data_IF_924670308738
#
_entry.id   IF_924670308738
#
_cell.length_a   1.000
_cell.length_b   1.000
_cell.length_c   1.000
_cell.angle_alpha   90.00
_cell.angle_beta   90.00
_cell.angle_gamma   90.00
#
_symmetry.space_group_name_H-M   'P 1'
#
loop_
_entity.id
_entity.type
_entity.pdbx_description
1 polymer ?
#
# COMPACT_ATOMS: atom_id res chain seq x y z
N UNK A 1 -31.46 -12.34 39.35
CA UNK A 1 -31.93 -11.02 38.53
C UNK A 1 -30.88 -10.11 39.33
N UNK A 2 -29.74 -9.33 38.65
CA UNK A 2 -29.38 -8.35 39.29
C UNK A 2 -30.67 -7.01 38.43
N UNK A 3 -30.80 -6.26 39.81
CA UNK A 3 -31.32 -5.11 39.44
C UNK A 3 -31.00 -4.57 38.98
N UNK A 4 -31.65 -3.20 38.04
CA UNK A 4 -31.05 -2.33 37.11
C UNK A 4 -30.49 -1.24 38.34
N UNK A 5 -31.03 -0.85 39.28
CA UNK A 5 -30.58 0.54 40.35
C UNK A 5 -29.30 -0.51 40.85
N UNK A 6 -28.55 -1.67 40.97
CA UNK A 6 -27.63 -2.14 41.49
C UNK A 6 -26.90 -1.70 40.62
N UNK A 7 -26.96 -1.65 39.40
CA UNK A 7 -25.49 -1.35 38.17
C UNK A 7 -25.48 0.36 38.58
N UNK A 8 -26.81 1.11 38.19
CA UNK A 8 -26.64 2.06 38.57
C UNK A 8 -26.26 3.17 39.69
N UNK A 9 -26.04 2.61 41.21
CA UNK A 9 -25.59 2.83 41.94
C UNK A 9 -24.05 2.49 42.45
N UNK A 10 -23.52 1.49 42.01
CA UNK A 10 -22.10 0.71 41.78
C UNK A 10 -21.56 1.56 40.38
N UNK A 11 -20.48 2.06 40.52
CA UNK A 11 -19.54 2.62 39.78
C UNK A 11 -18.90 1.55 38.82
N UNK A 12 -18.29 1.10 39.69
CA UNK A 12 -17.18 -0.12 39.59
C UNK A 12 -18.00 -1.22 38.66
N UNK A 13 -19.48 -1.94 39.08
CA UNK A 13 -19.85 -2.47 38.59
C UNK A 13 -20.17 -1.82 37.34
N UNK A 14 -20.78 -0.62 36.90
CA UNK A 14 -21.00 0.00 35.38
C UNK A 14 -20.03 0.39 34.78
N UNK A 15 -18.56 0.39 35.29
CA UNK A 15 -17.72 0.45 34.52
C UNK A 15 -17.09 -0.99 33.24
N UNK A 16 -17.19 -2.02 35.14
CA UNK A 16 -17.14 -3.14 34.13
C UNK A 16 -18.08 -4.05 33.08
N UNK A 17 -19.15 -3.91 33.27
CA UNK A 17 -20.40 -4.19 31.87
C UNK A 17 -20.29 -3.36 31.08
N UNK A 18 -19.95 -1.89 31.70
CA UNK A 18 -19.95 -1.02 30.39
C UNK A 18 -18.86 -2.12 28.92
N UNK A 19 -17.23 -1.75 29.55
CA UNK A 19 -16.68 -2.21 29.10
C UNK A 19 -16.38 -3.34 28.37
N UNK A 20 -17.27 -4.44 28.80
CA UNK A 20 -17.78 -5.68 28.13
C UNK A 20 -18.68 -5.48 27.15
N UNK A 21 -19.71 -5.14 27.10
CA UNK A 21 -20.82 -4.81 26.22
C UNK A 21 -19.85 -3.75 25.31
N UNK A 22 -18.91 -3.02 24.81
CA UNK A 22 -18.31 -2.60 23.72
C UNK A 22 -17.37 -3.32 23.38
N UNK A 23 -16.67 -4.34 24.16
CA UNK A 23 -15.38 -4.78 24.07
C UNK A 23 -15.88 -6.25 22.95
N UNK A 24 -16.95 -6.85 22.75
CA UNK A 24 -18.01 -7.69 22.32
C UNK A 24 -17.68 -7.55 20.63
N UNK A 25 -18.19 -6.39 20.30
CA UNK A 25 -18.06 -6.08 18.88
C UNK A 25 -16.89 -5.81 18.12
N UNK A 26 -15.38 -5.28 19.10
CA UNK A 26 -14.06 -5.58 18.41
C UNK A 26 -13.59 -7.19 18.56
N UNK A 27 -14.17 -7.47 19.36
CA UNK A 27 -13.95 -9.39 19.78
C UNK A 27 -13.98 -10.23 18.43
N UNK A 28 -15.64 -9.76 18.06
CA UNK A 28 -16.59 -10.07 16.93
C UNK A 28 -15.76 -9.80 15.84
N UNK A 29 -15.11 -8.81 15.19
CA UNK A 29 -15.11 -8.23 14.14
C UNK A 29 -13.18 -8.28 14.13
N UNK A 30 -13.24 -7.90 14.94
CA UNK A 30 -10.98 -8.11 14.23
C UNK A 30 -10.84 -9.37 14.96
N UNK A 31 -10.82 -10.30 15.77
CA UNK A 31 -9.67 -11.15 16.40
C UNK A 31 -9.99 -12.30 15.13
N UNK A 32 -11.55 -12.92 14.91
CA UNK A 32 -11.10 -13.68 13.66
C UNK A 32 -10.56 -13.80 12.69
N UNK A 33 -10.19 -12.24 12.25
CA UNK A 33 -9.53 -11.58 11.08
C UNK A 33 -8.13 -12.27 11.22
N UNK A 34 -7.55 -11.95 12.28
CA UNK A 34 -6.17 -12.84 12.76
C UNK A 34 -5.97 -14.26 12.16
N UNK A 35 -6.84 -14.94 12.59
CA UNK A 35 -6.47 -16.34 12.19
C UNK A 35 -7.46 -16.98 11.02
N UNK A 36 -8.39 -15.85 10.36
CA UNK A 36 -9.30 -17.08 8.83
C UNK A 36 -7.65 -16.41 7.61
N UNK A 37 -7.40 -17.74 6.94
CA UNK A 37 -6.58 -17.58 6.10
C UNK A 37 -7.58 -17.93 4.83
N UNK A 38 -8.70 -18.43 4.85
CA UNK A 38 -9.66 -18.49 3.83
C UNK A 38 -9.97 -17.49 2.94
N UNK A 39 -10.04 -16.10 3.79
CA UNK A 39 -10.37 -15.08 3.07
C UNK A 39 -9.42 -14.29 2.44
N UNK A 40 -8.28 -14.90 2.38
CA UNK A 40 -7.15 -13.94 1.53
C UNK A 40 -6.99 -14.68 0.26
N UNK A 41 -7.22 -14.55 -0.52
CA UNK A 41 -7.02 -14.58 -1.91
C UNK A 41 -5.29 -15.55 -2.64
N UNK A 42 -5.21 -16.58 -2.54
CA UNK A 42 -3.89 -17.00 -3.47
C UNK A 42 -3.58 -16.46 -4.89
N UNK A 43 -2.54 -15.54 -4.62
CA UNK A 43 -2.48 -15.07 -5.32
C UNK A 43 -0.81 -14.63 -5.62
N UNK A 44 -0.18 -15.42 -7.31
CA UNK A 44 1.17 -15.38 -6.91
C UNK A 44 1.80 -13.57 -7.35
N UNK A 45 2.75 -13.64 -7.69
CA UNK A 45 3.30 -12.63 -7.70
C UNK A 45 3.47 -10.86 -6.43
N UNK A 46 2.61 -11.17 -6.06
CA UNK A 46 2.46 -10.24 -4.44
C UNK A 46 3.71 -10.93 -3.94
N UNK A 47 4.83 -8.93 -3.82
CA UNK A 47 6.09 -9.06 -3.21
C UNK A 47 5.47 -7.75 -2.14
N UNK A 48 6.46 -7.39 -1.16
CA UNK A 48 6.79 -6.39 -0.80
C UNK A 48 7.38 -4.88 -1.68
N UNK A 49 7.29 -3.58 -1.09
CA UNK A 49 7.26 -2.76 -1.95
C UNK A 49 9.13 -2.72 -1.71
N UNK A 50 9.57 -2.45 -2.81
CA UNK A 50 10.95 -2.27 -2.71
C UNK A 50 11.26 -0.71 -2.23
N UNK A 51 13.15 -0.46 -1.75
CA UNK A 51 12.93 0.24 -0.86
C UNK A 51 12.64 1.98 -1.48
N UNK A 52 13.16 2.36 -2.75
CA UNK A 52 12.18 3.43 -3.41
C UNK A 52 10.70 3.56 -3.71
N UNK A 53 9.89 2.36 -4.03
CA UNK A 53 8.85 1.94 -3.81
C UNK A 53 7.75 2.44 -2.26
N UNK A 54 8.70 2.00 -1.27
CA UNK A 54 8.28 2.03 0.35
C UNK A 54 8.50 3.33 0.37
N UNK A 55 9.48 4.40 -0.07
CA UNK A 55 9.99 5.95 -0.20
C UNK A 55 8.47 6.56 -0.63
N UNK A 56 8.64 6.29 -1.77
CA UNK A 56 7.61 6.38 -2.34
C UNK A 56 5.70 6.58 -1.95
N UNK A 57 5.34 5.39 -1.26
CA UNK A 57 4.17 5.35 -0.59
C UNK A 57 4.49 6.33 0.59
N UNK A 58 5.39 6.44 1.32
CA UNK A 58 5.61 7.35 2.71
C UNK A 58 5.65 8.54 2.27
N UNK A 59 5.72 9.39 0.80
CA UNK A 59 5.56 10.50 0.02
C UNK A 59 3.83 10.62 0.24
N UNK A 60 3.17 9.57 -0.81
CA UNK A 60 1.78 9.79 -0.88
C UNK A 60 1.32 9.42 0.57
N UNK A 61 1.47 8.95 1.46
CA UNK A 61 0.61 9.40 2.77
C UNK A 61 1.02 10.31 2.87
N UNK A 62 2.10 10.86 3.38
CA UNK A 62 2.65 12.41 3.57
C UNK A 62 2.50 13.66 3.04
N UNK A 63 1.44 13.12 1.99
CA UNK A 63 1.17 14.35 0.78
C UNK A 63 -0.10 14.43 0.78
N UNK A 64 -0.87 13.55 1.92
CA UNK A 64 -2.44 13.03 1.95
C UNK A 64 -3.27 12.73 0.82
N UNK A 65 -2.38 11.81 -0.34
CA UNK A 65 -3.04 11.51 -1.51
C UNK A 65 -4.78 11.07 -1.42
N UNK A 66 -4.26 9.72 -0.01
CA UNK A 66 -5.57 9.26 0.20
C UNK A 66 -6.85 9.78 0.63
N UNK A 67 -6.50 11.18 0.74
CA UNK A 67 -7.88 12.10 1.58
C UNK A 67 -8.85 12.28 -0.07
N UNK A 68 -7.99 12.21 -1.28
CA UNK A 68 -8.93 12.26 -2.57
C UNK A 68 -8.67 11.03 -3.20
N UNK A 69 -7.43 10.41 -3.65
CA UNK A 69 -7.73 8.98 -4.18
C UNK A 69 -8.02 7.93 -3.38
N UNK A 70 -8.67 6.83 -3.58
CA UNK A 70 -9.15 5.57 -3.08
C UNK A 70 -7.67 4.54 -4.00
N UNK A 71 -7.44 3.46 -2.89
CA UNK A 71 -6.85 2.18 -3.98
C UNK A 71 -7.79 0.76 -3.15
N UNK A 72 -8.79 1.10 -3.84
CA UNK A 72 -9.86 -0.12 -3.43
C UNK A 72 -10.67 -0.09 -4.44
N UNK A 73 -11.02 -0.93 -5.55
CA UNK A 73 -11.97 -1.17 -6.75
C UNK A 73 -12.96 -2.07 -6.56
N UNK A 74 -14.21 -1.68 -6.28
CA UNK A 74 -15.06 -2.70 -5.71
C UNK A 74 -15.58 -3.47 -6.63
N UNK A 75 -16.19 -4.60 -6.56
CA UNK A 75 -16.82 -5.26 -7.45
C UNK A 75 -17.81 -5.23 -8.09
N UNK A 76 -18.01 -4.13 -8.57
CA UNK A 76 -18.91 -3.90 -9.62
C UNK A 76 -18.86 -3.47 -11.13
N UNK A 77 -19.61 -3.78 -12.17
CA UNK A 77 -18.71 -3.48 -13.37
C UNK A 77 -18.33 -2.10 -13.73
N UNK A 78 -19.55 -1.30 -13.31
CA UNK A 78 -19.09 0.04 -13.88
C UNK A 78 -17.30 0.24 -13.67
N UNK A 79 -17.08 -0.54 -11.76
CA UNK A 79 -15.75 0.40 -11.45
C UNK A 79 -14.64 -0.62 -11.92
N UNK A 80 -15.34 -1.57 -12.67
CA UNK A 80 -14.50 -2.27 -13.07
C UNK A 80 -14.33 -2.10 -14.52
N UNK A 81 -15.19 -1.68 -15.55
CA UNK A 81 -14.63 -0.74 -16.65
C UNK A 81 -13.87 0.60 -16.54
N UNK A 82 -13.96 1.30 -15.27
CA UNK A 82 -12.91 2.42 -15.59
C UNK A 82 -11.66 2.12 -14.67
N UNK A 83 -11.41 1.04 -13.90
CA UNK A 83 -10.16 1.24 -13.47
C UNK A 83 -9.04 -0.21 -13.19
N UNK A 84 -9.98 -1.39 -13.92
CA UNK A 84 -9.81 -2.72 -13.78
C UNK A 84 -10.56 -3.56 -12.61
N UNK A 85 -9.55 -4.49 -12.94
CA UNK A 85 -9.92 -5.54 -11.88
C UNK A 85 -10.05 -5.25 -10.39
N UNK A 86 -11.38 -5.82 -9.91
CA UNK A 86 -11.67 -5.00 -8.49
C UNK A 86 -10.36 -5.37 -7.65
N UNK A 87 -10.19 -5.04 -6.64
CA UNK A 87 -9.26 -5.17 -5.39
C UNK A 87 -9.47 -6.38 -4.77
N UNK A 88 -7.95 -7.18 -4.65
CA UNK A 88 -7.91 -8.42 -3.48
C UNK A 88 -7.10 -8.01 -2.28
N UNK A 89 -7.99 -8.81 -0.95
CA UNK A 89 -7.57 -8.50 -0.36
C UNK A 89 -5.74 -8.83 0.07
N UNK A 90 -5.68 -10.02 -1.27
CA UNK A 90 -4.10 -10.18 -0.79
C UNK A 90 -3.11 -8.94 -1.40
N UNK A 91 -3.41 -8.20 -2.18
CA UNK A 91 -2.94 -7.31 -2.62
C UNK A 91 -2.09 -6.34 -1.57
N UNK A 92 -2.76 -5.71 -0.33
CA UNK A 92 -2.72 -4.75 0.53
C UNK A 92 -2.17 -5.54 1.79
N UNK A 93 -1.77 -6.83 1.87
CA UNK A 93 -1.36 -7.39 2.74
C UNK A 93 0.20 -6.65 3.60
N UNK A 94 0.95 -6.44 2.29
CA UNK A 94 1.79 -5.78 3.01
C UNK A 94 1.88 -4.06 3.19
N UNK A 95 0.83 -3.81 3.28
CA UNK A 95 0.13 -2.00 3.46
C UNK A 95 -0.14 -1.93 4.49
N UNK A 96 1.24 -1.49 5.55
CA UNK A 96 1.01 -0.71 7.06
C UNK A 96 1.44 0.85 6.46
N UNK A 97 0.09 1.60 7.07
CA UNK A 97 -1.30 0.67 7.27
C UNK A 97 -1.81 0.91 5.66
N UNK A 98 -3.23 0.25 5.66
CA UNK A 98 -3.77 0.25 4.30
C UNK A 98 -4.08 1.63 4.07
N UNK A 99 -4.13 1.70 2.43
CA UNK A 99 -4.07 2.55 1.57
C UNK A 99 -5.42 2.88 1.23
N UNK A 100 -6.60 2.24 1.24
CA UNK A 100 -7.98 2.27 0.80
C UNK A 100 -8.53 3.77 1.27
N UNK A 101 -9.16 3.93 0.50
CA UNK A 101 -10.00 5.25 0.60
C UNK A 101 -11.42 5.15 1.28
N UNK A 102 -11.31 6.63 1.39
CA UNK A 102 -12.80 6.72 1.77
C UNK A 102 -13.56 8.02 1.06
N UNK A 103 -12.74 8.08 0.56
CA UNK A 103 -13.42 9.25 -0.15
C UNK A 103 -12.43 8.92 -1.99
N UNK A 104 -13.59 9.79 -2.80
CA UNK A 104 -13.10 9.96 -4.44
C UNK A 104 -12.94 11.31 -4.54
N UNK A 105 -12.14 11.86 -4.42
CA UNK A 105 -12.27 13.65 -5.35
C UNK A 105 -11.66 13.73 -6.30
N UNK A 106 -10.10 12.90 -6.36
CA UNK A 106 -10.18 12.29 -7.85
C UNK A 106 -10.68 11.05 -8.16
N UNK A 107 -9.61 10.32 -8.95
CA UNK A 107 -9.84 8.58 -9.52
C UNK A 107 -9.33 7.78 -8.83
N UNK A 108 -9.70 6.72 -8.52
CA UNK A 108 -9.03 5.47 -8.02
C UNK A 108 -8.11 4.66 -8.61
N UNK A 109 -6.94 4.76 -7.98
CA UNK A 109 -5.78 4.52 -7.96
C UNK A 109 -4.85 3.06 -7.85
N UNK A 110 -6.05 1.98 -7.49
CA UNK A 110 -5.34 0.82 -6.84
C UNK A 110 -4.68 0.12 -8.73
N UNK A 111 -4.85 0.68 -9.42
CA UNK A 111 -4.88 -0.09 -11.11
C UNK A 111 -3.95 1.49 -11.65
N UNK A 112 -3.42 2.17 -11.54
CA UNK A 112 -2.61 3.03 -12.23
C UNK A 112 -1.29 2.95 -12.65
N UNK A 113 -0.67 1.67 -12.43
CA UNK A 113 0.46 1.26 -12.52
C UNK A 113 0.74 0.95 -14.15
N UNK A 114 1.51 1.56 -14.76
CA UNK A 114 1.66 1.04 -16.62
C UNK A 114 0.72 2.06 -17.24
N UNK A 115 -0.25 2.66 -16.14
CA UNK A 115 -1.06 3.57 -17.19
C UNK A 115 -0.87 4.63 -17.89
N UNK A 116 -0.03 5.28 -17.33
CA UNK A 116 0.63 6.65 -17.75
C UNK A 116 2.03 6.37 -17.74
N UNK A 117 2.99 7.37 -18.64
CA UNK A 117 4.65 7.05 -18.68
C UNK A 117 4.87 8.20 -17.52
N UNK A 118 5.94 7.80 -16.86
CA UNK A 118 6.33 8.37 -15.84
C UNK A 118 6.63 9.84 -16.21
N UNK A 119 6.96 10.92 -17.55
CA UNK A 119 6.66 11.93 -17.58
C UNK A 119 5.30 12.28 -17.19
N UNK A 120 4.31 11.84 -17.63
CA UNK A 120 2.88 12.12 -17.71
C UNK A 120 2.44 11.92 -16.01
N UNK A 121 3.41 11.35 -15.19
CA UNK A 121 2.99 11.55 -14.04
C UNK A 121 3.75 12.61 -13.23
N UNK A 122 5.24 13.12 -13.56
CA UNK A 122 5.65 13.85 -13.33
C UNK A 122 5.17 15.01 -13.50
N UNK A 123 4.82 15.64 -15.28
CA UNK A 123 3.73 16.64 -15.60
C UNK A 123 2.59 16.92 -14.74
N UNK A 124 2.11 15.78 -14.38
CA UNK A 124 0.50 15.83 -13.76
C UNK A 124 0.75 16.52 -12.32
N UNK A 125 1.78 15.79 -11.81
CA UNK A 125 2.44 16.16 -10.38
C UNK A 125 2.27 17.33 -10.32
N UNK A 126 3.28 17.94 -10.72
CA UNK A 126 3.87 19.50 -10.98
C UNK A 126 2.84 20.51 -11.08
N UNK A 127 2.16 20.14 -12.33
CA UNK A 127 1.02 21.29 -12.43
C UNK A 127 -0.17 20.31 -13.01
N UNK A 128 -1.45 19.40 -12.30
CA UNK A 128 -2.26 18.91 -12.37
C UNK A 128 -2.88 19.11 -13.89
N UNK A 129 -3.66 20.72 -13.92
CA UNK A 129 -4.24 22.05 -14.96
C UNK A 129 -3.54 21.98 -16.08
N UNK A 130 -2.13 21.79 -16.11
CA UNK A 130 -1.61 21.78 -17.27
C UNK A 130 -1.63 20.35 -18.33
N UNK A 131 -2.07 18.99 -17.77
CA UNK A 131 -2.52 18.42 -18.17
C UNK A 131 -4.09 18.23 -18.38
N UNK A 132 -4.52 18.45 -17.06
CA UNK A 132 -6.14 18.14 -17.07
C UNK A 132 -6.79 19.28 -16.52
N UNK A 133 -7.46 20.77 -17.46
CA UNK A 133 -7.31 21.80 -17.47
C UNK A 133 -8.86 21.89 -16.02
N UNK A 134 -9.63 20.83 -16.18
CA UNK A 134 -10.49 20.95 -14.65
C UNK A 134 -10.52 20.12 -13.57
N UNK A 135 -8.61 19.56 -13.40
CA UNK A 135 -8.39 18.49 -11.94
C UNK A 135 -8.30 19.96 -10.90
N UNK A 136 -8.87 19.12 -10.11
CA UNK A 136 -8.75 19.84 -8.70
C UNK A 136 -7.70 19.53 -7.72
N UNK A 137 -6.91 18.67 -7.78
CA UNK A 137 -5.97 18.31 -7.19
C UNK A 137 -5.09 18.98 -6.81
N UNK A 138 -4.46 19.71 -5.85
CA UNK A 138 -3.13 20.19 -5.99
C UNK A 138 -1.83 20.00 -6.63
N UNK A 139 -0.70 21.36 -6.77
CA UNK A 139 0.22 21.48 -7.12
C UNK A 139 1.24 20.73 -6.18
N UNK A 140 2.05 20.20 -6.61
CA UNK A 140 3.32 18.94 -5.83
C UNK A 140 5.13 19.40 -6.30
N UNK A 141 5.01 20.80 -6.96
CA UNK A 141 6.77 20.98 -7.07
C UNK A 141 7.76 20.89 -6.12
N UNK A 142 7.54 20.98 -4.98
CA UNK A 142 8.57 20.35 -3.79
C UNK A 142 8.92 19.30 -3.94
N UNK A 143 8.57 18.08 -4.80
CA UNK A 143 8.81 17.22 -4.73
C UNK A 143 10.22 16.61 -5.64
N UNK A 144 10.14 17.95 -6.58
CA UNK A 144 11.59 17.72 -7.25
C UNK A 144 13.01 18.08 -6.02
N UNK A 145 12.47 18.16 -4.71
CA UNK A 145 13.67 18.14 -3.77
C UNK A 145 14.52 16.73 -3.69
N UNK A 146 15.79 16.77 -3.20
CA UNK A 146 16.51 15.31 -2.94
C UNK A 146 15.41 14.58 -1.92
N UNK A 147 15.38 13.01 -2.45
CA UNK A 147 14.81 12.28 -1.03
C UNK A 147 15.98 12.28 -0.56
N UNK A 148 15.39 12.33 1.10
CA UNK A 148 16.10 11.27 2.54
C UNK A 148 16.03 10.16 2.90
N UNK A 149 17.02 9.55 1.76
CA UNK A 149 17.45 7.89 1.98
C UNK A 149 18.24 7.43 3.45
N UNK A 150 18.59 8.10 4.65
CA UNK A 150 19.17 7.70 5.52
C UNK A 150 18.42 6.77 6.54
N UNK A 151 16.73 6.55 6.13
CA UNK A 151 16.05 5.91 7.32
C UNK A 151 15.33 4.59 6.63
N UNK A 152 15.94 4.94 5.59
CA UNK A 152 15.60 3.26 4.64
C UNK A 152 15.35 2.02 5.02
N UNK A 153 16.67 1.93 5.76
CA UNK A 153 16.83 0.72 6.29
C UNK A 153 16.02 0.43 7.37
N UNK A 154 15.77 1.38 8.28
CA UNK A 154 15.15 1.15 9.66
C UNK A 154 13.95 1.45 9.52
N UNK A 155 13.14 1.75 8.58
CA UNK A 155 11.66 1.45 7.37
C UNK A 155 11.32 0.21 7.47
N UNK A 156 12.18 -0.42 6.74
CA UNK A 156 12.20 -1.17 6.16
C UNK A 156 12.33 -2.96 7.19
N UNK A 157 13.11 -2.68 8.47
CA UNK A 157 13.47 -2.97 10.05
C UNK A 157 12.20 -3.19 10.67
N UNK A 158 11.22 -1.86 10.73
CA UNK A 158 10.19 -1.83 11.09
C UNK A 158 8.98 -2.61 10.76
N UNK A 159 9.30 -2.40 9.17
CA UNK A 159 7.94 -3.41 8.46
C UNK A 159 8.49 -4.93 8.44
N UNK A 160 9.83 -5.11 8.71
CA UNK A 160 10.03 -6.59 9.09
C UNK A 160 9.16 -7.16 10.55
N UNK A 161 9.13 -6.01 11.57
CA UNK A 161 8.65 -6.47 12.70
C UNK A 161 7.15 -6.88 12.62
N UNK A 162 6.47 -5.96 11.78
CA UNK A 162 4.81 -5.94 11.25
C UNK A 162 4.74 -7.68 10.34
N UNK A 163 5.71 -8.60 9.83
CA UNK A 163 5.39 -9.69 9.34
C UNK A 163 5.85 -9.40 8.01
N UNK A 164 6.52 -8.31 7.24
CA UNK A 164 6.47 -7.48 5.87
C UNK A 164 8.06 -8.84 5.55
N UNK A 165 8.24 -9.79 4.75
CA UNK A 165 9.43 -10.28 4.59
C UNK A 165 10.56 -9.70 3.89
N UNK A 166 11.22 -8.53 4.09
CA UNK A 166 12.37 -7.91 4.55
C UNK A 166 13.77 -9.29 4.65
N UNK A 167 14.48 -8.67 4.40
CA UNK A 167 15.87 -10.00 4.76
C UNK A 167 16.71 -9.01 4.99
N UNK A 168 17.21 -9.80 6.33
CA UNK A 168 18.33 -8.75 6.99
C UNK A 168 19.24 -10.04 6.90
N UNK A 169 19.21 -11.12 6.82
CA UNK A 169 20.18 -12.51 7.09
C UNK A 169 20.65 -13.08 5.31
N UNK A 170 21.43 -13.78 5.20
CA UNK A 170 21.67 -14.04 4.19
C UNK A 170 20.84 -15.45 4.07
N UNK A 171 20.49 -15.93 5.11
CA UNK A 171 19.50 -17.24 5.20
C UNK A 171 18.12 -16.84 4.94
N UNK A 172 17.71 -15.54 5.15
CA UNK A 172 16.22 -15.08 4.94
C UNK A 172 16.53 -14.60 3.19
N UNK A 173 17.50 -13.93 2.90
CA UNK A 173 17.46 -13.58 1.65
C UNK A 173 17.85 -14.69 0.56
N UNK A 174 18.05 -16.05 0.90
CA UNK A 174 17.88 -16.90 0.15
C UNK A 174 16.71 -17.66 0.41
N UNK A 175 16.06 -17.53 1.61
CA UNK A 175 14.43 -17.82 1.39
C UNK A 175 13.47 -16.92 0.20
N UNK A 176 13.93 -15.38 0.40
CA UNK A 176 13.14 -14.73 -0.30
C UNK A 176 13.43 -14.97 -1.89
N UNK A 177 14.62 -15.44 -2.10
CA UNK A 177 15.38 -15.77 -3.94
C UNK A 177 14.10 -17.30 -3.91
N UNK A 178 13.90 -17.84 -3.23
CA UNK A 178 12.81 -18.94 -3.49
C UNK A 178 11.45 -18.57 -3.59
N UNK A 179 10.95 -17.26 -2.84
CA UNK A 179 9.90 -17.10 -3.03
C UNK A 179 9.22 -16.08 -3.94
N UNK A 180 10.55 -15.16 -4.29
CA UNK A 180 10.29 -14.17 -5.11
C UNK A 180 11.04 -13.80 -6.43
N UNK A 181 12.06 -15.02 -6.53
CA UNK A 181 12.84 -14.81 -7.44
C UNK A 181 14.31 -13.71 -6.93
N UNK A 182 15.07 -13.78 -7.82
CA UNK A 182 16.80 -13.11 -7.20
C UNK A 182 16.49 -11.71 -7.62
N UNK A 183 16.03 -10.92 -8.22
CA UNK A 183 15.49 -9.63 -8.75
C UNK A 183 14.92 -8.81 -7.72
N UNK A 184 14.28 -9.46 -6.88
CA UNK A 184 12.94 -8.92 -6.05
C UNK A 184 13.58 -9.10 -4.83
N UNK A 185 14.54 -10.60 -4.73
CA UNK A 185 14.69 -10.69 -3.14
C UNK A 185 15.84 -9.64 -2.91
N UNK A 186 16.54 -9.17 -4.24
CA UNK A 186 17.97 -8.14 -4.07
C UNK A 186 17.27 -6.89 -3.73
N UNK A 187 16.56 -6.77 -3.87
CA UNK A 187 15.61 -5.29 -3.29
C UNK A 187 14.93 -5.46 -2.14
N UNK A 188 14.47 -6.31 -1.54
CA UNK A 188 14.45 -7.16 -0.23
C UNK A 188 15.04 -7.31 1.19
N UNK A 189 16.78 -6.53 0.75
CA UNK A 189 17.98 -6.84 1.43
C UNK A 189 17.68 -5.75 2.08
N UNK A 190 17.72 -5.54 3.29
CA UNK A 190 17.58 -4.21 4.37
C UNK A 190 19.54 -3.76 4.36
N UNK A 191 20.34 -4.90 4.57
CA UNK A 191 21.76 -4.29 4.76
C UNK A 191 21.94 -3.37 2.88
N UNK A 192 21.42 -3.65 1.99
CA UNK A 192 21.47 -3.27 0.57
C UNK A 192 20.77 -2.21 0.21
N UNK A 193 20.01 -1.86 1.23
CA UNK A 193 18.44 -0.85 0.92
C UNK A 193 18.99 0.25 0.35
N UNK A 194 19.85 1.14 0.92
CA UNK A 194 20.29 2.61 0.37
C UNK A 194 20.68 2.20 -1.45
N UNK A 195 21.59 1.03 -1.58
CA UNK A 195 22.20 0.96 -2.50
C UNK A 195 21.34 0.45 -3.61
N UNK A 196 19.84 -0.37 -3.08
CA UNK A 196 19.12 -0.88 -4.02
C UNK A 196 18.11 0.11 -4.36
N UNK A 197 17.72 1.49 -3.68
CA UNK A 197 16.95 2.46 -3.93
C UNK A 197 17.75 3.31 -5.08
N UNK A 198 18.61 3.79 -4.66
CA UNK A 198 19.68 4.51 -5.24
C UNK A 198 19.74 4.24 -6.77
N UNK A 199 20.06 2.76 -7.06
CA UNK A 199 20.88 1.53 -8.27
C UNK A 199 18.61 1.62 -8.79
N UNK A 200 17.65 1.52 -8.35
CA UNK A 200 16.22 1.55 -8.76
C UNK A 200 16.00 2.94 -9.55
N UNK A 201 16.28 3.86 -8.71
CA UNK A 201 15.88 5.19 -9.14
C UNK A 201 16.67 5.70 -10.60
N UNK A 202 18.04 5.56 -10.64
CA UNK A 202 18.78 5.50 -11.64
C UNK A 202 18.15 5.05 -12.78
N UNK A 203 18.33 3.76 -12.65
CA UNK A 203 17.60 2.80 -13.69
C UNK A 203 16.14 2.88 -14.26
N UNK A 204 15.43 3.84 -13.50
CA UNK A 204 13.93 3.87 -13.65
C UNK A 204 13.69 5.01 -14.35
N UNK A 205 14.83 6.06 -14.41
CA UNK A 205 14.40 7.71 -14.65
C UNK A 205 12.75 8.35 -14.45
N UNK A 206 12.77 8.10 -13.31
CA UNK A 206 11.23 8.48 -12.82
C UNK A 206 10.82 9.73 -13.17
N UNK A 207 11.85 10.49 -12.35
CA UNK A 207 11.47 12.13 -12.98
C UNK A 207 11.74 12.72 -14.16
N UNK A 208 12.62 12.34 -14.88
CA UNK A 208 13.59 12.52 -15.96
C UNK A 208 14.87 13.17 -15.61
N UNK A 209 14.78 13.35 -14.36
CA UNK A 209 16.76 13.51 -14.06
C UNK A 209 17.81 12.80 -13.66
N UNK A 210 18.27 12.08 -14.54
CA UNK A 210 19.46 10.82 -13.94
C UNK A 210 20.52 11.21 -13.15
N UNK A 211 20.63 12.77 -12.31
CA UNK A 211 21.77 12.93 -12.19
C UNK A 211 21.35 13.16 -10.00
N UNK A 212 19.74 13.21 -9.83
CA UNK A 212 19.63 13.04 -8.73
C UNK A 212 18.43 12.12 -7.94
N UNK A 213 18.68 11.75 -6.75
CA UNK A 213 17.24 11.31 -6.28
C UNK A 213 16.38 11.94 -5.61
N UNK A 214 15.01 11.78 -6.25
CA UNK A 214 14.16 12.75 -5.83
C UNK A 214 12.75 12.33 -5.30
N UNK A 215 11.84 13.27 -4.24
CA UNK A 215 11.27 12.54 -3.72
C UNK A 215 9.71 12.43 -5.08
N UNK A 216 9.76 13.20 -5.99
CA UNK A 216 8.67 12.49 -7.38
C UNK A 216 9.52 11.42 -7.73
N UNK A 217 11.03 10.62 -7.97
CA UNK A 217 10.85 9.70 -7.90
C UNK A 217 10.54 8.47 -7.38
N UNK A 218 10.50 8.69 -6.21
CA UNK A 218 10.11 7.73 -5.23
C UNK A 218 8.57 7.91 -5.50
N UNK A 219 7.96 9.07 -5.66
CA UNK A 219 6.54 8.74 -5.54
C UNK A 219 5.73 8.29 -7.06
N UNK A 220 6.65 8.44 -7.99
CA UNK A 220 6.34 7.90 -9.26
C UNK A 220 6.78 6.46 -9.67
N UNK A 221 7.64 6.29 -8.89
CA UNK A 221 7.86 4.75 -8.91
C UNK A 221 6.94 3.47 -8.08
N UNK A 222 6.34 4.54 -7.00
CA UNK A 222 5.27 3.78 -6.07
C UNK A 222 3.63 3.87 -6.90
N UNK A 223 3.65 4.80 -7.75
CA UNK A 223 2.74 4.82 -8.41
C UNK A 223 2.82 4.03 -9.87
N UNK A 224 3.41 3.77 -9.99
CA UNK A 224 3.94 2.57 -11.21
C UNK A 224 3.86 1.07 -10.80
N UNK A 225 3.92 0.92 -9.02
CA UNK A 225 3.71 -0.61 -9.04
C UNK A 225 2.58 -0.63 -8.40
N UNK A 226 1.19 -0.16 -8.89
CA UNK A 226 -0.20 0.12 -8.02
C UNK A 226 -0.78 -0.87 -9.21
N UNK A 227 -1.40 -2.02 -8.48
CA UNK A 227 -2.17 -3.41 -9.53
C UNK A 227 -1.11 -3.62 -10.19
N UNK A 228 0.12 -3.99 -10.74
CA UNK A 228 1.00 -4.42 -11.27
C UNK A 228 1.52 -5.97 -10.73
N UNK A 229 1.19 -6.41 -9.62
CA UNK A 229 1.63 -7.64 -8.89
C UNK A 229 1.13 -8.85 -9.13
N UNK A 230 -0.98 -8.49 -9.49
CA UNK A 230 -1.38 -9.29 -9.78
C UNK A 230 -1.37 -9.66 -11.30
N UNK A 231 -0.86 -10.85 -11.83
CA UNK A 231 -1.81 -11.18 -13.25
C UNK A 231 -2.84 -11.59 -13.21
N UNK A 232 -3.93 -10.84 -13.65
CA UNK A 232 -5.10 -11.66 -13.56
C UNK A 232 -5.65 -12.59 -14.89
N UNK A 233 -4.21 -12.47 -16.19
CA UNK A 233 -4.55 -12.87 -16.88
C UNK A 233 -4.36 -14.24 -17.10
N UNK A 234 -3.83 -14.71 -15.75
CA UNK A 234 -3.54 -16.03 -15.24
C UNK A 234 -5.03 -16.80 -14.63
N UNK A 235 -5.83 -16.52 -14.25
CA UNK A 235 -6.93 -16.69 -13.30
C UNK A 235 -8.41 -16.37 -14.53
N UNK A 236 -9.07 -17.73 -13.94
CA UNK A 236 -10.88 -17.29 -14.75
C UNK A 236 -11.53 -16.18 -13.40
N UNK A 237 -12.00 -15.97 -15.00
CA UNK A 237 -12.82 -14.83 -14.02
C UNK A 237 -13.96 -15.06 -13.06
N UNK A 238 -14.28 -16.50 -12.45
CA UNK A 238 -14.73 -16.95 -11.40
C UNK A 238 -14.22 -17.14 -10.33
N UNK A 239 -12.91 -17.43 -10.53
CA UNK A 239 -11.26 -17.99 -9.58
C UNK A 239 -11.56 -17.17 -8.19
N UNK A 240 -12.12 -15.97 -7.94
CA UNK A 240 -11.71 -15.56 -7.18
C UNK A 240 -13.80 -15.32 -6.28
N UNK A 241 -14.32 -15.60 -7.05
CA UNK A 241 -15.53 -15.71 -6.60
C UNK A 241 -16.19 -16.57 -5.37
N UNK A 242 -15.02 -17.48 -5.09
CA UNK A 242 -15.29 -18.30 -3.99
C UNK A 242 -14.74 -17.41 -2.34
N UNK A 243 -13.83 -16.70 -2.66
CA UNK A 243 -13.19 -16.01 -1.15
C UNK A 243 -14.62 -15.21 -0.59
N UNK A 244 -15.81 -15.09 -1.67
CA UNK A 244 -16.82 -13.70 -1.35
C UNK A 244 -17.94 -14.45 -0.24
#
# INVERSE_FOLDING_TARGET
>A
MIKHEQIETNLGLMLVLTLLAISIGGLVEIVPLFFIKDTVEKVEGVRPYSPLELRGRDMYIREGCFLCHSQMIRPFRDEQMRYGHYSLAAESQYDHPFQWGSKRTGPDLARVGKKYSNEWQVQHLLAPRSMVPESVMPNYPWLMSPLDVSDVADRMGALRITGVPYSSSQAELDANIKVFGAEVAKSLHIPDAEKNLKEQALAGNYDGNPNDVTEMDALVAYLQVLGTMVDFSKYDSDKFVQYR
#
